data_IF_107410588350
#
_entry.id   IF_107410588350
#
_cell.length_a   1.000
_cell.length_b   1.000
_cell.length_c   1.000
_cell.angle_alpha   90.00
_cell.angle_beta   90.00
_cell.angle_gamma   90.00
#
_symmetry.space_group_name_H-M   'P 1'
#
loop_
_entity.id
_entity.type
_entity.pdbx_description
1 polymer ?
#
# COMPACT_ATOMS: atom_id res chain seq x y z
N UNK A 1 30.11 3.90 6.48
CA UNK A 1 31.35 3.97 5.41
C UNK A 1 32.45 2.31 5.24
N UNK A 2 31.89 1.64 4.41
CA UNK A 2 33.14 0.38 4.41
C UNK A 2 34.35 0.57 3.94
N UNK A 3 35.37 -0.14 3.93
CA UNK A 3 36.18 0.06 3.45
C UNK A 3 35.94 -0.77 1.89
N UNK A 4 36.97 0.08 1.13
CA UNK A 4 36.95 -0.68 -0.78
C UNK A 4 37.11 -1.99 -0.28
N UNK A 5 36.45 -2.77 -1.63
CA UNK A 5 36.57 -4.39 -1.83
C UNK A 5 35.72 -4.87 -0.46
N UNK A 6 35.15 -4.81 0.15
CA UNK A 6 34.12 -5.03 1.38
C UNK A 6 32.91 -5.70 0.51
N UNK A 7 32.54 -6.61 0.39
CA UNK A 7 31.39 -7.65 -0.27
C UNK A 7 30.36 -6.98 0.41
N UNK A 8 29.30 -6.65 -0.73
CA UNK A 8 28.08 -5.93 -0.82
C UNK A 8 27.01 -6.77 0.60
N UNK A 9 26.96 -7.93 0.01
CA UNK A 9 26.02 -8.80 1.16
C UNK A 9 26.60 -9.04 2.70
N UNK A 10 28.08 -8.84 2.68
CA UNK A 10 28.29 -8.96 3.51
C UNK A 10 28.15 -7.20 4.72
N UNK A 11 28.32 -6.20 4.02
CA UNK A 11 27.94 -5.25 4.42
C UNK A 11 26.45 -4.91 5.00
N UNK A 12 25.34 -5.30 4.22
CA UNK A 12 24.20 -5.47 4.35
C UNK A 12 23.97 -6.38 5.30
N UNK A 13 24.08 -7.19 5.48
CA UNK A 13 24.15 -7.99 6.54
C UNK A 13 24.70 -7.61 8.27
N UNK A 14 25.88 -6.90 7.84
CA UNK A 14 26.05 -5.73 9.36
C UNK A 14 24.74 -5.28 9.30
N UNK A 15 24.74 -4.25 8.51
CA UNK A 15 23.77 -2.48 8.85
C UNK A 15 22.31 -3.59 9.22
N UNK A 16 22.25 -4.77 8.71
CA UNK A 16 20.55 -5.61 8.67
C UNK A 16 20.87 -5.41 10.65
N UNK A 17 22.13 -6.14 11.43
CA UNK A 17 21.62 -7.00 12.66
C UNK A 17 21.74 -5.57 13.49
N UNK A 18 22.44 -4.06 12.93
CA UNK A 18 22.76 -3.16 13.71
C UNK A 18 21.41 -2.00 13.45
N UNK A 19 20.61 -2.15 12.47
CA UNK A 19 19.19 -1.78 11.87
C UNK A 19 17.92 -2.58 13.12
N UNK A 20 18.48 -3.73 13.50
CA UNK A 20 17.77 -4.61 14.14
C UNK A 20 17.67 -4.04 15.88
N UNK A 21 19.01 -3.44 15.78
CA UNK A 21 19.24 -3.26 17.33
C UNK A 21 18.73 -1.67 17.92
N UNK A 22 18.86 -1.23 16.89
CA UNK A 22 18.41 0.58 17.05
C UNK A 22 16.85 0.86 16.52
N UNK A 23 16.45 -0.40 15.95
CA UNK A 23 14.70 -0.15 16.12
C UNK A 23 13.96 0.18 17.23
N UNK A 24 14.46 -0.87 18.19
CA UNK A 24 14.14 -0.73 19.74
C UNK A 24 14.18 0.39 20.62
N UNK A 25 15.24 1.57 19.76
CA UNK A 25 15.68 2.78 20.38
C UNK A 25 15.00 4.02 19.22
N UNK A 26 14.09 4.21 18.39
CA UNK A 26 12.79 5.04 17.40
C UNK A 26 12.28 5.06 17.73
N UNK A 27 11.71 6.36 17.46
CA UNK A 27 10.21 6.71 17.78
C UNK A 27 8.94 5.60 17.41
N UNK A 28 7.91 5.84 18.43
CA UNK A 28 7.21 4.57 17.78
C UNK A 28 6.41 5.32 16.87
N UNK A 29 6.13 4.27 15.28
CA UNK A 29 5.55 4.06 14.37
C UNK A 29 7.14 4.36 13.14
N UNK A 30 8.35 4.64 13.37
CA UNK A 30 9.35 4.27 12.65
C UNK A 30 9.94 3.19 12.89
N UNK A 31 10.02 2.25 11.46
CA UNK A 31 10.58 1.22 11.32
C UNK A 31 11.52 1.62 9.65
N UNK A 32 12.89 1.36 10.28
CA UNK A 32 14.01 1.00 9.71
C UNK A 32 13.78 0.35 8.39
N UNK A 33 14.14 0.74 6.93
CA UNK A 33 13.99 -0.48 6.25
C UNK A 33 15.81 -0.33 5.24
N UNK A 34 16.25 -1.38 4.70
CA UNK A 34 17.58 -1.39 4.11
C UNK A 34 17.04 -1.03 2.32
N UNK A 35 17.48 -0.10 2.00
CA UNK A 35 17.42 -0.04 0.31
C UNK A 35 17.37 -1.23 -0.40
N UNK A 36 17.34 -1.15 -2.03
CA UNK A 36 17.30 -2.03 -2.55
C UNK A 36 19.33 -2.63 -3.01
N UNK A 37 19.19 -3.90 -3.26
CA UNK A 37 21.02 -4.17 -3.35
C UNK A 37 21.26 -3.65 -4.52
N UNK A 38 21.05 -2.97 -5.32
CA UNK A 38 21.53 -1.78 -6.62
C UNK A 38 22.39 -0.75 -6.35
N UNK A 39 22.83 -0.21 -7.77
CA UNK A 39 23.48 0.68 -7.78
C UNK A 39 22.97 1.75 -8.53
N UNK A 40 23.41 2.75 -8.50
CA UNK A 40 22.62 4.01 -9.37
C UNK A 40 22.77 3.77 -10.70
N UNK A 41 23.13 2.95 -11.66
CA UNK A 41 23.61 2.50 -12.83
C UNK A 41 22.60 1.06 -13.11
N UNK A 42 21.91 0.76 -11.97
CA UNK A 42 20.86 -0.13 -12.26
C UNK A 42 19.55 -0.33 -12.58
N UNK A 43 19.29 1.17 -13.23
CA UNK A 43 18.33 1.30 -14.35
C UNK A 43 18.42 0.81 -15.09
N UNK A 44 17.70 -0.91 -15.71
CA UNK A 44 17.98 -1.09 -16.56
C UNK A 44 17.02 -1.43 -17.88
N UNK A 45 15.64 -1.45 -17.58
CA UNK A 45 14.58 -1.65 -18.38
C UNK A 45 13.26 -0.44 -17.44
N UNK A 46 12.96 0.00 -18.52
CA UNK A 46 11.57 0.53 -18.31
C UNK A 46 10.16 0.40 -19.20
N UNK A 47 9.01 0.51 -18.69
CA UNK A 47 7.82 -0.49 -19.61
C UNK A 47 6.80 0.93 -19.16
N UNK A 48 5.65 1.07 -20.13
CA UNK A 48 4.41 1.57 -19.62
C UNK A 48 3.52 0.68 -19.76
N UNK A 49 2.10 1.13 -19.45
CA UNK A 49 0.87 0.57 -18.96
C UNK A 49 -0.25 1.33 -20.45
N UNK A 50 -0.13 0.69 -21.35
CA UNK A 50 -1.27 1.41 -22.33
C UNK A 50 -2.35 0.32 -22.16
N UNK A 51 -3.47 1.03 -21.21
CA UNK A 51 -4.75 0.55 -21.07
C UNK A 51 -5.36 1.24 -21.62
N UNK A 52 -5.62 1.62 -23.42
CA UNK A 52 -6.47 2.54 -24.07
C UNK A 52 -7.80 2.98 -23.24
N UNK A 53 -9.11 3.16 -23.62
CA UNK A 53 -9.77 3.51 -23.37
C UNK A 53 -10.30 2.84 -22.21
N UNK A 54 -9.98 1.47 -21.58
CA UNK A 54 -10.62 0.88 -21.27
C UNK A 54 -10.18 0.88 -19.77
N UNK A 55 -8.94 1.37 -19.24
CA UNK A 55 -8.38 1.75 -17.98
C UNK A 55 -8.34 2.87 -17.48
N UNK A 56 -8.80 3.47 -16.39
CA UNK A 56 -8.20 5.14 -15.66
C UNK A 56 -6.76 4.67 -15.07
N UNK A 57 -6.05 5.88 -14.74
CA UNK A 57 -5.03 6.14 -14.34
C UNK A 57 -4.83 4.94 -12.97
N UNK A 58 -6.01 5.26 -12.18
CA UNK A 58 -5.67 4.40 -10.91
C UNK A 58 -5.63 2.74 -10.76
N UNK A 59 -6.99 2.54 -11.80
CA UNK A 59 -6.76 1.14 -12.46
C UNK A 59 -5.44 0.34 -13.18
N UNK A 60 -4.45 0.70 -13.69
CA UNK A 60 -3.68 0.88 -14.48
C UNK A 60 -2.17 0.93 -12.80
N UNK A 61 -2.72 1.92 -12.44
CA UNK A 61 -1.64 1.58 -10.98
C UNK A 61 -2.01 0.61 -10.19
N UNK A 62 -2.94 0.60 -9.84
CA UNK A 62 -3.34 -1.18 -9.14
C UNK A 62 -2.82 -2.00 -9.70
N UNK A 63 -2.81 -2.47 -11.50
CA UNK A 63 -2.43 -3.54 -11.85
C UNK A 63 -1.03 -3.59 -11.50
N UNK A 64 -0.19 -2.07 -11.89
CA UNK A 64 1.19 -2.28 -11.74
C UNK A 64 1.58 -2.29 -10.05
N UNK A 65 1.09 -1.86 -9.26
CA UNK A 65 1.20 -2.48 -7.86
C UNK A 65 1.17 -3.83 -6.99
N UNK A 66 0.07 -3.95 -7.63
CA UNK A 66 -0.25 -5.00 -6.90
C UNK A 66 -0.28 -6.59 -7.62
N UNK A 67 0.30 -6.42 -9.10
CA UNK A 67 0.27 -7.37 -9.28
C UNK A 67 1.73 -7.56 -10.49
N UNK A 68 2.14 -6.59 -11.40
CA UNK A 68 3.05 -6.37 -12.27
C UNK A 68 4.67 -6.54 -11.24
N UNK A 69 4.32 -5.60 -10.26
CA UNK A 69 5.56 -5.38 -9.31
C UNK A 69 5.90 -6.79 -8.84
N UNK A 70 4.88 -7.81 -8.16
CA UNK A 70 5.32 -8.88 -7.73
C UNK A 70 5.72 -9.99 -8.69
N UNK A 71 5.17 -10.10 -9.40
CA UNK A 71 5.12 -10.86 -10.64
C UNK A 71 6.76 -10.40 -11.90
N UNK A 72 7.24 -9.65 -12.20
CA UNK A 72 8.45 -8.76 -12.30
C UNK A 72 9.71 -8.90 -11.26
N UNK A 73 9.39 -8.41 -9.57
CA UNK A 73 10.10 -8.71 -9.11
C UNK A 73 10.81 -10.23 -8.79
N UNK A 74 9.98 -11.41 -9.00
CA UNK A 74 10.10 -12.70 -8.78
C UNK A 74 11.24 -13.07 -10.23
N UNK A 75 11.63 -12.30 -11.20
CA UNK A 75 12.66 -12.36 -12.26
C UNK A 75 13.77 -12.46 -11.65
N UNK A 76 14.79 -13.55 -11.65
CA UNK A 76 16.60 -13.40 -11.14
C UNK A 76 16.95 -12.40 -11.93
N UNK A 77 17.81 -11.80 -10.62
CA UNK A 77 18.78 -10.56 -10.94
C UNK A 77 17.73 -9.47 -10.99
N UNK A 78 16.28 -9.59 -10.65
CA UNK A 78 15.39 -7.97 -10.46
C UNK A 78 15.73 -8.02 -8.55
N UNK A 79 16.36 -6.45 -8.62
CA UNK A 79 16.57 -6.47 -7.19
C UNK A 79 15.17 -5.43 -6.80
N UNK A 80 14.32 -4.57 -7.72
CA UNK A 80 13.41 -3.66 -7.46
C UNK A 80 12.02 -3.71 -8.71
N UNK A 81 11.21 -3.52 -8.55
CA UNK A 81 10.34 -2.95 -9.60
C UNK A 81 9.88 -1.85 -9.01
N UNK A 82 10.27 -0.67 -9.40
CA UNK A 82 9.72 1.13 -8.89
C UNK A 82 8.65 1.50 -10.09
N UNK A 83 7.12 1.51 -9.38
CA UNK A 83 6.06 2.04 -10.18
C UNK A 83 6.10 3.36 -10.22
N UNK A 84 5.94 4.11 -11.25
CA UNK A 84 5.90 5.71 -11.88
C UNK A 84 4.51 6.04 -12.28
N UNK A 85 4.70 7.29 -12.14
CA UNK A 85 3.06 7.83 -13.27
C UNK A 85 1.84 7.34 -12.21
N UNK A 86 0.60 7.55 -12.87
CA UNK A 86 -1.00 7.44 -12.16
C UNK A 86 -0.74 7.97 -10.37
N UNK A 87 -1.96 7.25 -10.47
CA UNK A 87 -1.99 7.89 -8.11
C UNK A 87 -2.72 6.74 -7.79
N UNK A 88 -2.11 6.38 -6.95
CA UNK A 88 -2.49 5.50 -5.76
C UNK A 88 -4.14 5.65 -5.16
N UNK A 89 -5.33 4.44 -5.58
CA UNK A 89 -6.56 4.24 -5.06
C UNK A 89 -6.75 4.51 -3.46
N UNK A 90 -7.23 5.77 -2.80
CA UNK A 90 -7.13 5.82 -1.79
C UNK A 90 -9.22 5.78 -1.43
N UNK A 91 -9.42 5.30 -0.15
CA UNK A 91 -10.81 5.81 0.39
C UNK A 91 -10.65 6.95 0.84
N UNK A 92 -11.12 8.29 1.23
CA UNK A 92 -11.00 9.06 1.57
C UNK A 92 -12.33 9.49 2.15
N UNK A 93 -12.41 9.74 3.47
CA UNK A 93 -12.99 10.37 4.43
C UNK A 93 -12.88 11.84 4.72
N UNK A 94 -13.64 12.71 4.21
CA UNK A 94 -13.88 13.82 4.03
C UNK A 94 -14.61 14.40 5.29
N UNK A 95 -14.53 14.80 6.68
CA UNK A 95 -15.33 15.48 7.36
C UNK A 95 -16.05 16.77 7.78
N UNK A 96 -17.03 16.88 8.01
CA UNK A 96 -17.73 18.16 7.63
C UNK A 96 -17.31 18.68 9.44
N UNK A 97 -16.66 19.77 9.83
CA UNK A 97 -16.35 20.63 10.74
C UNK A 97 -17.39 20.62 11.44
N UNK A 98 -18.46 21.20 11.14
CA UNK A 98 -20.01 21.97 11.71
C UNK A 98 -20.82 20.93 12.07
N UNK A 99 -21.11 19.65 11.16
CA UNK A 99 -21.63 18.79 11.44
C UNK A 99 -20.60 17.80 12.46
N UNK A 100 -19.32 18.03 12.90
CA UNK A 100 -18.79 17.56 14.01
C UNK A 100 -18.67 18.14 15.47
N UNK A 101 -18.44 19.15 15.58
CA UNK A 101 -19.19 20.35 16.55
C UNK A 101 -20.84 19.93 17.23
N UNK A 102 -21.35 19.92 16.06
CA UNK A 102 -22.83 19.90 16.07
C UNK A 102 -23.31 18.16 17.14
N UNK A 103 -22.74 17.31 16.27
CA UNK A 103 -22.56 16.44 17.61
C UNK A 103 -21.37 15.76 18.44
N UNK A 104 -20.73 16.97 18.89
CA UNK A 104 -19.77 16.77 20.18
C UNK A 104 -18.72 15.40 19.48
N UNK A 105 -17.96 15.09 17.78
CA UNK A 105 -17.60 14.28 17.91
C UNK A 105 -16.07 14.45 17.23
N UNK A 106 -15.26 14.35 18.26
CA UNK A 106 -13.66 14.17 17.76
C UNK A 106 -13.08 13.82 16.82
N UNK A 107 -11.98 14.29 16.40
CA UNK A 107 -11.17 13.26 14.73
C UNK A 107 -10.99 12.52 15.40
N UNK A 108 -10.16 12.00 16.57
CA UNK A 108 -9.49 10.94 17.50
C UNK A 108 -10.33 9.82 17.35
N UNK A 109 -11.98 10.50 17.79
CA UNK A 109 -13.13 8.73 17.92
C UNK A 109 -13.71 8.80 16.53
N UNK A 110 -13.38 9.74 15.40
CA UNK A 110 -13.74 8.80 13.98
C UNK A 110 -12.44 7.88 13.65
N UNK A 111 -10.88 8.41 13.96
CA UNK A 111 -9.79 7.56 13.60
C UNK A 111 -9.81 6.10 14.11
N UNK A 112 -10.14 6.20 15.78
CA UNK A 112 -10.32 5.19 16.55
C UNK A 112 -12.30 3.79 15.78
N UNK A 113 -12.92 4.65 15.52
CA UNK A 113 -13.64 4.00 15.29
C UNK A 113 -13.60 2.91 13.96
N UNK A 114 -13.23 4.21 12.82
CA UNK A 114 -13.02 3.25 11.66
C UNK A 114 -11.48 2.13 11.71
N UNK A 115 -10.65 2.36 12.58
CA UNK A 115 -9.48 1.26 12.73
C UNK A 115 -10.15 0.05 13.61
N UNK A 116 -10.98 0.56 14.45
CA UNK A 116 -11.62 -1.00 15.07
C UNK A 116 -12.61 -1.38 14.12
N UNK A 117 -13.47 -0.55 13.25
CA UNK A 117 -13.75 -1.49 12.22
C UNK A 117 -13.45 -2.44 11.01
N UNK A 118 -12.21 -1.97 11.36
CA UNK A 118 -11.43 -2.65 9.81
C UNK A 118 -10.53 -3.93 10.58
N UNK A 119 -11.19 -4.74 10.96
CA UNK A 119 -10.37 -5.84 11.94
C UNK A 119 -11.77 -6.97 11.36
N UNK A 120 -10.73 -8.12 11.27
CA UNK A 120 -11.60 -9.54 11.75
C UNK A 120 -11.52 -10.12 13.09
N UNK A 121 -12.25 -10.52 13.51
CA UNK A 121 -12.30 -10.69 14.92
C UNK A 121 -12.23 -12.33 14.98
N UNK A 122 -11.71 -13.24 15.50
CA UNK A 122 -11.78 -15.00 16.13
C UNK A 122 -12.77 -14.89 16.93
N UNK A 123 -13.85 -15.65 16.16
CA UNK A 123 -14.89 -15.88 17.76
C UNK A 123 -14.38 -16.91 18.88
N UNK A 124 -15.62 -17.24 19.31
CA UNK A 124 -15.30 -18.53 19.76
C UNK A 124 -16.06 -19.61 18.80
N UNK A 125 -15.35 -20.86 19.02
CA UNK A 125 -16.11 -22.39 19.12
C UNK A 125 -17.53 -22.19 19.32
N UNK A 126 -18.72 -22.86 18.54
CA UNK A 126 -19.26 -22.59 19.21
C UNK A 126 -19.81 -24.45 19.29
N UNK A 127 -19.90 -25.18 20.45
CA UNK A 127 -20.21 -26.61 20.51
C UNK A 127 -21.79 -26.81 19.80
N UNK A 128 -22.70 -27.67 18.78
CA UNK A 128 -23.64 -27.78 18.90
C UNK A 128 -24.29 -29.20 18.61
N UNK A 129 -23.74 -30.00 19.31
CA UNK A 129 -24.22 -31.83 19.50
C UNK A 129 -22.71 -31.98 19.17
N UNK A 130 -22.49 -33.07 18.58
CA UNK A 130 -20.91 -33.57 18.06
C UNK A 130 -20.28 -32.91 16.99
N UNK A 131 -20.73 -31.45 16.87
CA UNK A 131 -20.28 -31.08 15.94
C UNK A 131 -20.00 -29.13 16.59
N UNK A 132 -17.87 -29.49 15.90
CA UNK A 132 -17.81 -27.80 16.44
C UNK A 132 -17.86 -26.87 15.73
N UNK A 133 -18.25 -25.57 15.45
CA UNK A 133 -18.68 -24.76 14.53
C UNK A 133 -17.70 -23.40 14.59
N UNK A 134 -16.58 -23.39 14.31
CA UNK A 134 -15.83 -21.81 14.30
C UNK A 134 -16.69 -20.68 14.00
N UNK A 135 -16.85 -19.84 14.93
CA UNK A 135 -17.51 -18.50 14.83
C UNK A 135 -16.53 -17.09 13.81
N UNK A 136 -16.65 -16.87 12.59
CA UNK A 136 -15.66 -15.89 12.58
C UNK A 136 -16.24 -14.31 12.14
N UNK A 137 -15.71 -13.14 12.40
CA UNK A 137 -16.29 -12.27 12.58
C UNK A 137 -15.86 -11.44 11.47
N UNK A 138 -16.41 -11.22 10.02
CA UNK A 138 -15.67 -10.81 8.71
C UNK A 138 -15.76 -9.19 8.96
N UNK A 139 -14.99 -8.23 9.48
CA UNK A 139 -14.65 -6.92 9.23
C UNK A 139 -13.76 -6.14 8.55
N UNK A 140 -13.53 -6.79 7.73
CA UNK A 140 -12.24 -6.22 6.82
C UNK A 140 -13.52 -5.40 6.10
N UNK A 141 -13.29 -4.29 5.82
CA UNK A 141 -13.48 -2.84 4.96
C UNK A 141 -13.60 -3.24 3.41
N UNK A 142 -14.70 -3.27 2.42
CA UNK A 142 -14.61 -4.06 0.82
C UNK A 142 -15.38 -2.80 0.31
N UNK A 143 -16.16 -1.93 1.11
CA UNK A 143 -17.11 -1.02 -0.16
C UNK A 143 -17.33 0.24 0.24
N UNK A 144 -17.80 1.03 -0.14
CA UNK A 144 -18.16 2.70 0.47
C UNK A 144 -19.17 2.52 1.31
N UNK A 145 -20.13 1.66 1.54
CA UNK A 145 -21.12 1.38 2.28
C UNK A 145 -20.38 0.42 3.32
N UNK A 146 -19.73 0.27 3.49
CA UNK A 146 -19.20 -0.38 4.98
C UNK A 146 -18.69 0.54 5.69
N UNK A 147 -17.65 1.78 4.68
CA UNK A 147 -17.26 2.42 5.41
C UNK A 147 -18.59 4.06 6.28
N UNK A 148 -19.51 3.82 4.91
CA UNK A 148 -20.60 5.14 5.14
C UNK A 148 -21.62 4.37 6.68
N UNK A 149 -21.21 3.28 6.98
CA UNK A 149 -22.03 2.50 7.91
C UNK A 149 -21.42 2.75 9.61
N UNK A 150 -20.26 2.78 9.45
CA UNK A 150 -19.52 2.68 10.79
C UNK A 150 -20.20 3.60 11.83
N UNK A 151 -20.22 3.43 12.82
CA UNK A 151 -20.76 4.15 13.83
C UNK A 151 -19.67 4.91 14.93
N UNK A 152 -19.71 6.40 14.56
CA UNK A 152 -18.82 6.92 15.04
C UNK A 152 -18.92 7.74 16.52
N UNK A 153 -20.31 7.77 16.70
CA UNK A 153 -20.96 8.42 18.39
C UNK A 153 -22.11 7.96 18.19
N UNK A 154 -22.89 8.87 19.24
CA UNK A 154 -24.48 8.83 19.62
C UNK A 154 -24.51 10.04 19.90
N UNK A 155 -26.34 10.24 19.04
CA UNK A 155 -26.18 11.68 19.01
C UNK A 155 -27.25 11.92 19.96
N UNK A 156 -27.89 13.09 19.60
CA UNK A 156 -28.97 13.50 20.60
C UNK A 156 -30.21 11.97 20.60
N UNK A 157 -30.79 12.01 21.99
CA UNK A 157 -31.57 10.35 21.81
C UNK A 157 -31.39 9.50 21.82
N UNK A 158 -29.60 8.87 22.08
CA UNK A 158 -29.52 8.11 21.62
C UNK A 158 -29.08 7.21 21.08
N UNK A 159 -29.57 8.16 19.62
CA UNK A 159 -29.27 7.49 18.17
C UNK A 159 -27.73 7.50 17.92
N UNK A 160 -27.67 6.57 17.18
CA UNK A 160 -26.15 6.11 16.33
C UNK A 160 -26.01 7.27 15.72
N UNK A 161 -24.58 7.90 15.74
CA UNK A 161 -24.25 9.11 14.45
C UNK A 161 -23.11 8.14 13.72
N UNK A 162 -23.71 7.83 12.55
CA UNK A 162 -22.88 7.23 11.66
C UNK A 162 -22.12 8.24 10.86
N UNK A 163 -20.74 7.01 9.83
CA UNK A 163 -19.85 8.17 8.81
C UNK A 163 -20.33 8.96 8.08
N UNK A 164 -21.44 8.19 7.55
CA UNK A 164 -22.25 8.72 6.54
C UNK A 164 -22.83 10.56 7.13
N UNK A 165 -23.09 10.79 8.27
CA UNK A 165 -24.05 11.44 8.79
C UNK A 165 -23.28 12.55 8.88
N UNK A 166 -21.89 12.75 9.09
CA UNK A 166 -20.52 13.76 9.11
C UNK A 166 -19.84 13.98 8.29
N UNK A 167 -19.50 13.08 7.52
CA UNK A 167 -18.53 13.10 6.44
C UNK A 167 -18.81 12.64 4.97
N UNK A 168 -18.25 13.03 4.06
CA UNK A 168 -18.41 12.46 2.65
C UNK A 168 -17.54 11.53 2.53
N UNK A 169 -17.81 10.52 2.12
CA UNK A 169 -16.90 9.31 1.89
C UNK A 169 -16.57 8.54 0.61
N UNK A 170 -15.55 8.88 -0.34
CA UNK A 170 -15.47 8.37 -1.59
C UNK A 170 -14.29 7.98 -1.89
N UNK A 171 -14.03 7.44 -3.03
CA UNK A 171 -12.94 7.08 -3.76
C UNK A 171 -11.59 8.07 -4.31
N UNK A 172 -10.94 8.36 -4.33
CA UNK A 172 -10.29 9.02 -4.50
C UNK A 172 -8.44 8.93 -4.98
N UNK A 173 -7.79 9.87 -5.49
CA UNK A 173 -6.43 9.77 -5.78
C UNK A 173 -5.65 9.83 -4.43
N UNK A 174 -4.58 9.04 -4.27
CA UNK A 174 -3.41 9.78 -2.71
C UNK A 174 -2.76 10.91 -3.57
N UNK A 175 -2.35 11.83 -2.93
CA UNK A 175 -1.42 12.74 -3.04
C UNK A 175 -0.09 12.68 -4.25
N UNK A 176 -0.42 13.26 -5.33
CA UNK A 176 0.66 12.80 -6.69
C UNK A 176 1.80 13.26 -6.00
N UNK A 177 2.72 12.53 -6.00
CA UNK A 177 4.69 12.96 -6.32
C UNK A 177 5.06 12.52 -7.36
N UNK A 178 4.59 12.41 -8.32
CA UNK A 178 5.60 12.36 -9.63
C UNK A 178 3.91 12.30 -10.85
N UNK A 179 4.84 12.43 -11.83
CA UNK A 179 3.57 12.08 -13.42
C UNK A 179 4.60 11.24 -14.15
N UNK A 180 4.16 10.17 -14.91
CA UNK A 180 4.63 10.24 -16.54
C UNK A 180 3.54 10.25 -17.38
N UNK A 181 4.20 9.91 -18.52
CA UNK A 181 3.82 10.58 -19.76
C UNK A 181 4.36 10.02 -20.91
N UNK A 182 3.64 9.83 -21.83
CA UNK A 182 4.26 8.23 -22.88
C UNK A 182 3.59 9.31 -24.08
N UNK A 183 5.14 9.60 -24.83
CA UNK A 183 5.11 10.40 -26.38
C UNK A 183 4.49 11.55 -26.60
N UNK A 184 4.31 12.67 -25.82
CA UNK A 184 3.34 13.53 -25.53
C UNK A 184 1.92 13.31 -26.14
N UNK A 185 1.37 11.97 -25.77
CA UNK A 185 -0.20 11.78 -25.50
C UNK A 185 -0.96 11.74 -24.68
N UNK A 186 -0.28 11.62 -23.16
CA UNK A 186 -0.80 12.15 -22.12
C UNK A 186 -0.10 10.81 -21.16
N UNK A 187 -0.88 11.67 -19.67
CA UNK A 187 -0.18 10.58 -18.67
C UNK A 187 -0.36 8.98 -18.72
N UNK A 188 0.30 8.31 -18.50
CA UNK A 188 0.57 6.61 -17.87
C UNK A 188 1.14 6.43 -16.66
N UNK A 189 0.76 5.17 -16.77
CA UNK A 189 1.43 4.40 -15.15
C UNK A 189 2.72 3.83 -16.57
N UNK A 190 3.75 3.01 -15.33
CA UNK A 190 5.19 2.55 -16.04
C UNK A 190 5.92 1.65 -14.89
N UNK A 191 6.69 1.14 -14.49
CA UNK A 191 7.77 0.46 -14.03
C UNK A 191 9.16 0.73 -14.72
N UNK A 192 9.87 0.28 -13.61
CA UNK A 192 11.04 0.57 -13.76
C UNK A 192 11.97 -0.38 -13.12
N UNK A 193 12.54 -1.12 -13.66
CA UNK A 193 13.24 -2.56 -13.30
C UNK A 193 14.86 -2.27 -13.12
N UNK A 194 14.97 -2.55 -11.37
CA UNK A 194 15.87 -2.43 -11.00
C UNK A 194 16.85 -3.42 -10.52
N UNK A 195 17.98 -3.81 -11.43
CA UNK A 195 18.86 -4.73 -11.34
C UNK A 195 20.00 -5.15 -10.31
N UNK A 196 20.34 -6.01 -9.63
CA UNK A 196 21.32 -5.91 -8.49
C UNK A 196 22.41 -6.19 -8.97
N UNK A 197 23.29 -5.59 -7.96
CA UNK A 197 24.86 -5.37 -8.10
C UNK A 197 25.86 -6.98 -8.37
N UNK A 198 26.25 -6.50 -9.79
CA UNK A 198 26.92 -7.86 -10.37
C UNK A 198 26.20 -8.67 -11.35
N UNK A 199 24.43 -8.52 -12.09
CA UNK A 199 23.62 -9.19 -12.20
C UNK A 199 24.43 -8.77 -13.88
N UNK A 200 23.88 -9.30 -14.80
CA UNK A 200 23.89 -9.29 -16.19
C UNK A 200 22.66 -8.90 -16.73
N UNK A 201 23.19 -7.08 -16.92
CA UNK A 201 21.59 -6.32 -17.60
C UNK A 201 21.28 -6.91 -18.68
N UNK A 202 21.62 -7.26 -20.12
CA UNK A 202 20.98 -8.05 -21.11
C UNK A 202 20.14 -9.40 -20.73
N UNK A 203 20.71 -10.05 -19.80
CA UNK A 203 19.76 -11.44 -19.30
C UNK A 203 18.84 -10.53 -18.58
N UNK A 204 18.86 -10.00 -17.51
CA UNK A 204 18.10 -9.10 -17.26
C UNK A 204 16.57 -8.75 -17.69
N UNK A 205 16.90 -7.60 -18.33
CA UNK A 205 16.09 -7.79 -19.50
C UNK A 205 15.25 -8.06 -20.46
N UNK A 206 16.34 -9.47 -20.74
CA UNK A 206 15.69 -10.61 -21.71
C UNK A 206 14.37 -11.23 -20.73
N UNK A 207 14.79 -11.90 -19.60
CA UNK A 207 13.98 -12.60 -18.54
C UNK A 207 12.75 -11.94 -18.38
N UNK A 208 12.98 -10.49 -18.11
CA UNK A 208 12.06 -9.51 -17.61
C UNK A 208 11.17 -9.39 -19.11
N UNK A 209 10.96 -9.35 -20.15
CA UNK A 209 10.24 -9.17 -21.27
C UNK A 209 9.66 -10.54 -21.94
N UNK A 210 10.33 -11.44 -21.36
CA UNK A 210 9.39 -13.00 -21.32
C UNK A 210 8.68 -13.14 -20.67
N UNK A 211 8.62 -12.30 -19.32
CA UNK A 211 7.75 -12.29 -18.16
C UNK A 211 6.42 -11.70 -18.43
N UNK A 212 6.45 -10.13 -19.39
CA UNK A 212 5.74 -9.34 -19.44
C UNK A 212 4.99 -9.71 -20.70
#
# INVERSE_FOLDING_TARGET
IFEDGTDLYWARSRVLEYLDTASGRMPAGVSPQLGPDATGVGWVYEYVLNGGNEYDLQQLRSIQDWYLKYELASVPGVSEVASIGGFVKQYQIEVDPLKLQAYGIDLNQIRSAVQRSNKDVGGRLLEMGETEFMVRGLGYIQSLSDLESIPVGMGPNSAPVLLRDIARIQIGPELRRGIAEWNGEGETVGGIIVMRYGENALKVIQDVKDKL
#
